data_IF_637018431249
#
_entry.id   IF_637018431249
#
_cell.length_a   1.000
_cell.length_b   1.000
_cell.length_c   1.000
_cell.angle_alpha   90.00
_cell.angle_beta   90.00
_cell.angle_gamma   90.00
#
_symmetry.space_group_name_H-M   'P 1'
#
loop_
_entity.id
_entity.type
_entity.pdbx_description
1 polymer ?
#
# COMPACT_ATOMS: atom_id res chain seq x y z
N UNK A 1 9.21 31.90 -21.26
CA UNK A 1 8.59 31.17 -20.19
C UNK A 1 7.25 30.81 -20.70
N UNK A 2 6.91 29.92 -21.05
CA UNK A 2 5.65 29.08 -20.88
C UNK A 2 5.13 28.80 -20.05
N UNK A 3 3.88 28.50 -19.25
CA UNK A 3 3.80 27.67 -18.30
C UNK A 3 2.33 27.38 -18.37
N UNK A 4 2.12 25.76 -19.08
CA UNK A 4 1.14 25.13 -19.24
C UNK A 4 0.65 24.46 -17.87
N UNK A 5 -0.58 24.90 -17.41
CA UNK A 5 -1.55 24.22 -16.26
C UNK A 5 -2.36 23.58 -17.10
N UNK A 6 -2.69 22.19 -16.08
CA UNK A 6 -3.26 21.34 -16.61
C UNK A 6 -4.10 20.57 -15.68
N UNK A 7 -5.70 21.22 -15.82
CA UNK A 7 -6.14 20.54 -14.99
C UNK A 7 -7.13 19.12 -15.40
N UNK A 8 -6.48 17.82 -14.38
CA UNK A 8 -6.84 16.78 -15.22
C UNK A 8 -8.03 16.14 -14.52
N UNK A 9 -8.70 15.79 -15.56
CA UNK A 9 -10.34 14.87 -15.11
C UNK A 9 -10.21 13.26 -15.96
N UNK A 10 -10.95 12.54 -15.58
CA UNK A 10 -11.06 10.93 -16.04
C UNK A 10 -11.68 11.09 -17.97
N UNK A 11 -10.18 11.02 -18.48
CA UNK A 11 -10.57 10.75 -20.18
C UNK A 11 -10.60 12.16 -20.65
N UNK A 12 -10.10 13.25 -19.96
CA UNK A 12 -9.85 14.06 -20.57
C UNK A 12 -9.49 15.34 -19.84
N UNK A 13 -8.82 16.70 -19.94
CA UNK A 13 -8.41 17.48 -19.19
C UNK A 13 -8.45 19.26 -19.43
N UNK A 14 -8.38 20.37 -18.80
CA UNK A 14 -8.60 21.59 -19.66
C UNK A 14 -7.19 22.24 -19.13
N UNK A 15 -6.68 22.76 -20.53
CA UNK A 15 -5.07 23.19 -20.46
C UNK A 15 -5.21 24.71 -21.07
N UNK A 16 -4.50 25.07 -19.92
CA UNK A 16 -4.33 26.65 -19.98
C UNK A 16 -2.66 26.85 -19.97
N UNK A 17 -2.32 27.69 -21.11
CA UNK A 17 -1.13 28.47 -21.17
C UNK A 17 -0.70 29.68 -21.41
N UNK A 18 0.03 30.13 -20.28
CA UNK A 18 -0.02 31.46 -20.00
C UNK A 18 1.80 31.76 -20.14
N UNK A 19 2.00 33.17 -20.23
CA UNK A 19 3.66 33.81 -19.74
C UNK A 19 3.17 35.05 -18.73
N UNK A 20 4.40 35.30 -18.29
CA UNK A 20 4.77 36.17 -17.23
C UNK A 20 3.53 36.87 -17.57
N UNK A 21 3.30 38.10 -16.22
CA UNK A 21 2.70 39.36 -16.06
C UNK A 21 1.41 38.66 -16.34
N UNK A 22 0.62 37.62 -16.74
CA UNK A 22 -0.84 37.03 -17.12
C UNK A 22 -0.93 36.93 -18.47
N UNK A 23 -0.25 36.80 -19.21
CA UNK A 23 -0.67 36.82 -20.96
C UNK A 23 -0.83 36.12 -21.05
N UNK A 24 -2.16 35.44 -21.66
CA UNK A 24 -2.81 34.07 -21.91
C UNK A 24 -2.26 33.47 -23.42
N UNK A 25 -1.45 32.73 -23.74
CA UNK A 25 -0.95 32.67 -25.40
C UNK A 25 -2.12 31.88 -25.80
N UNK A 26 -2.71 30.95 -25.16
CA UNK A 26 -3.55 30.10 -25.35
C UNK A 26 -5.49 29.79 -24.68
N UNK A 27 -5.86 30.32 -24.85
CA UNK A 27 -7.18 30.43 -24.18
C UNK A 27 -7.54 28.82 -23.89
N UNK A 28 -8.14 28.48 -22.58
CA UNK A 28 -8.26 27.64 -21.78
C UNK A 28 -8.91 26.55 -22.95
N UNK A 29 -8.30 25.31 -23.22
CA UNK A 29 -9.40 24.58 -24.01
C UNK A 29 -9.26 22.90 -23.48
N UNK A 30 -10.00 22.42 -24.42
CA UNK A 30 -10.05 20.70 -23.78
C UNK A 30 -9.17 19.89 -24.28
N UNK A 31 -9.03 18.71 -24.09
CA UNK A 31 -8.18 17.80 -24.77
C UNK A 31 -8.76 16.75 -23.96
N UNK A 32 -8.83 15.15 -24.83
CA UNK A 32 -9.18 14.38 -24.70
C UNK A 32 -7.70 13.47 -24.47
N UNK A 33 -8.22 12.19 -23.63
CA UNK A 33 -7.14 10.87 -23.54
C UNK A 33 -7.00 10.37 -24.68
N UNK A 34 -7.00 10.97 -25.58
CA UNK A 34 -6.60 10.13 -27.18
C UNK A 34 -5.52 10.47 -27.20
N UNK A 35 -4.73 9.12 -27.86
CA UNK A 35 -3.23 9.70 -28.54
C UNK A 35 -3.25 10.76 -29.73
N UNK A 36 -4.10 10.80 -30.82
CA UNK A 36 -4.42 12.26 -31.33
C UNK A 36 -4.17 13.49 -30.94
N UNK A 37 -4.89 13.38 -29.61
CA UNK A 37 -5.13 14.96 -28.88
C UNK A 37 -4.05 15.10 -28.21
N UNK A 38 -3.54 13.97 -27.29
CA UNK A 38 -2.11 14.07 -26.97
C UNK A 38 -0.96 14.51 -27.49
N UNK A 39 -1.04 14.57 -28.72
CA UNK A 39 0.20 14.74 -29.88
C UNK A 39 -0.03 16.07 -30.66
N UNK A 40 -1.76 16.27 -30.62
CA UNK A 40 -1.78 17.44 -31.12
C UNK A 40 -1.08 18.71 -29.89
N UNK A 41 -1.04 18.47 -28.58
CA UNK A 41 -1.24 19.07 -27.58
C UNK A 41 0.54 19.48 -27.66
N UNK A 42 1.25 18.10 -27.78
CA UNK A 42 2.53 17.82 -27.84
C UNK A 42 3.30 19.23 -29.23
N UNK A 43 2.39 18.97 -30.14
CA UNK A 43 3.33 19.77 -31.25
C UNK A 43 2.73 21.18 -31.09
N UNK A 44 1.38 21.57 -29.84
CA UNK A 44 1.27 23.16 -30.11
C UNK A 44 2.09 23.57 -28.88
N UNK A 45 2.70 22.88 -28.33
CA UNK A 45 3.58 23.08 -27.24
C UNK A 45 5.04 23.46 -27.83
N UNK A 46 5.55 23.14 -28.27
CA UNK A 46 6.63 22.94 -29.54
C UNK A 46 6.63 24.19 -30.33
N UNK A 47 5.27 23.76 -30.77
CA UNK A 47 5.17 25.53 -31.60
C UNK A 47 5.57 26.89 -30.47
N UNK A 48 5.13 26.85 -29.00
CA UNK A 48 5.19 27.96 -28.75
C UNK A 48 6.74 28.69 -28.28
N UNK A 49 7.13 29.53 -28.71
CA UNK A 49 8.48 29.82 -28.36
C UNK A 49 8.84 30.12 -26.94
N UNK A 50 10.03 29.51 -26.90
CA UNK A 50 10.95 29.92 -25.49
C UNK A 50 10.56 28.84 -24.93
N UNK A 51 11.13 28.80 -23.52
CA UNK A 51 10.77 27.36 -22.65
C UNK A 51 9.20 26.88 -21.98
N UNK A 52 8.63 26.24 -22.11
CA UNK A 52 7.71 26.05 -21.66
C UNK A 52 7.79 24.43 -20.46
N UNK A 53 7.12 24.84 -19.28
CA UNK A 53 6.87 23.96 -17.96
C UNK A 53 5.64 23.53 -18.29
N UNK A 54 5.30 22.18 -18.19
CA UNK A 54 4.07 21.54 -17.45
C UNK A 54 3.55 21.64 -16.42
N UNK A 55 2.72 21.92 -15.31
CA UNK A 55 2.36 21.42 -14.51
C UNK A 55 1.14 20.67 -14.62
N UNK A 56 0.79 19.84 -13.70
CA UNK A 56 -0.45 19.16 -13.56
C UNK A 56 -0.97 18.76 -11.75
N UNK A 57 -2.12 18.98 -11.31
CA UNK A 57 -2.20 17.96 -10.10
C UNK A 57 -2.25 16.71 -10.07
N UNK A 58 -1.95 16.23 -9.38
CA UNK A 58 -2.23 14.55 -9.37
C UNK A 58 -3.65 14.14 -8.37
N UNK A 59 -3.91 14.17 -8.59
CA UNK A 59 -5.63 13.98 -8.22
C UNK A 59 -5.78 12.36 -8.73
N UNK A 60 -5.61 11.39 -7.86
CA UNK A 60 -5.86 9.98 -8.30
C UNK A 60 -4.61 9.43 -9.58
N UNK A 61 -5.03 9.27 -10.38
CA UNK A 61 -4.53 8.77 -11.25
C UNK A 61 -4.70 8.75 -13.00
N UNK A 62 -5.60 10.03 -13.19
CA UNK A 62 -5.49 10.01 -14.30
C UNK A 62 -4.76 11.17 -15.47
N UNK A 63 -4.16 11.51 -13.97
CA UNK A 63 -2.74 12.48 -14.51
C UNK A 63 -1.53 11.45 -15.55
N UNK A 64 -1.52 10.00 -14.78
CA UNK A 64 -0.21 9.40 -14.77
C UNK A 64 -0.14 9.34 -16.93
N UNK A 65 -0.89 9.05 -17.24
CA UNK A 65 -0.91 8.76 -18.92
C UNK A 65 -0.49 10.27 -19.10
N UNK A 66 -0.95 11.57 -19.41
CA UNK A 66 -0.46 12.25 -19.80
C UNK A 66 0.73 12.97 -19.19
N UNK A 67 1.34 12.45 -18.24
CA UNK A 67 2.48 12.87 -17.81
C UNK A 67 3.96 11.87 -18.29
N UNK A 68 3.24 10.63 -18.98
CA UNK A 68 4.06 10.06 -19.46
C UNK A 68 4.51 10.48 -20.40
N UNK A 69 3.57 10.68 -21.51
CA UNK A 69 3.57 11.04 -22.97
C UNK A 69 4.61 12.38 -23.06
N UNK A 70 4.03 12.81 -22.35
CA UNK A 70 4.54 14.19 -22.37
C UNK A 70 6.03 14.46 -21.74
N UNK A 71 6.06 13.65 -20.89
CA UNK A 71 7.57 13.09 -20.50
C UNK A 71 8.44 12.85 -22.03
N UNK A 72 8.13 11.84 -21.80
CA UNK A 72 8.41 11.07 -23.30
C UNK A 72 8.98 11.42 -24.50
N UNK A 73 8.00 12.89 -25.02
CA UNK A 73 8.19 13.59 -25.79
C UNK A 73 9.41 14.89 -25.50
N UNK A 74 10.31 14.49 -24.16
CA UNK A 74 11.30 15.73 -24.12
C UNK A 74 10.73 16.86 -23.40
N UNK A 75 9.03 17.22 -22.98
CA UNK A 75 9.05 18.14 -22.11
C UNK A 75 9.33 17.73 -20.35
N UNK A 76 9.12 19.43 -20.02
CA UNK A 76 9.66 19.65 -18.36
C UNK A 76 8.12 19.26 -18.14
N UNK A 77 8.13 18.10 -17.05
CA UNK A 77 7.04 17.95 -16.40
C UNK A 77 6.88 17.84 -15.34
N UNK A 78 5.99 18.51 -14.31
CA UNK A 78 6.03 18.50 -12.93
C UNK A 78 4.29 17.95 -12.55
N UNK A 79 4.67 16.94 -11.68
CA UNK A 79 2.82 16.72 -10.87
C UNK A 79 2.85 17.19 -9.59
N UNK A 80 1.99 17.77 -9.59
CA UNK A 80 1.98 18.63 -7.90
C UNK A 80 0.74 18.27 -6.99
N UNK A 81 1.37 18.43 -5.46
CA UNK A 81 0.07 17.96 -5.11
C UNK A 81 -1.18 18.57 -4.79
N UNK A 82 -2.36 17.96 -4.97
CA UNK A 82 -3.81 19.14 -4.90
C UNK A 82 -3.97 20.09 -3.89
N UNK A 83 -2.96 19.69 -2.81
CA UNK A 83 -3.19 20.57 -1.26
C UNK A 83 -2.23 21.72 -1.94
N UNK A 84 -1.49 21.84 -2.05
CA UNK A 84 -0.56 22.37 -2.55
C UNK A 84 -1.35 23.87 -3.53
N UNK A 85 -1.53 23.54 -4.64
CA UNK A 85 -2.47 24.13 -5.87
C UNK A 85 -4.01 24.84 -4.46
N UNK A 86 -4.47 24.07 -3.76
CA UNK A 86 -5.74 24.30 -3.03
C UNK A 86 -4.60 25.52 -2.02
N UNK A 87 -3.84 25.37 -1.14
CA UNK A 87 -3.36 26.44 -0.18
C UNK A 87 -3.09 27.78 -0.91
N UNK A 88 -2.52 27.60 -2.42
CA UNK A 88 -2.02 28.81 -2.99
C UNK A 88 -3.52 29.84 -3.21
N UNK A 89 -4.58 29.08 -3.25
CA UNK A 89 -5.90 30.04 -3.86
C UNK A 89 -6.14 30.17 -2.77
N UNK A 90 -6.14 30.84 -1.51
CA UNK A 90 -6.36 31.20 -0.06
C UNK A 90 -6.56 32.38 -0.34
N UNK A 91 -5.71 33.27 -1.11
CA UNK A 91 -5.67 34.96 -1.73
C UNK A 91 -6.77 35.46 -2.53
N UNK A 92 -7.60 34.75 -2.71
CA UNK A 92 -8.96 34.98 -3.56
C UNK A 92 -10.33 35.08 -2.93
N UNK A 93 -10.65 36.01 -2.68
CA UNK A 93 -12.28 35.88 -1.76
C UNK A 93 -13.16 35.11 -2.61
N UNK A 94 -13.37 35.43 -4.26
CA UNK A 94 -14.03 34.54 -4.99
C UNK A 94 -14.24 33.14 -5.07
N UNK A 95 -14.83 32.15 -4.75
CA UNK A 95 -14.84 31.13 -5.45
C UNK A 95 -15.65 30.28 -6.42
N UNK A 96 -14.76 30.74 -7.37
CA UNK A 96 -15.44 30.11 -8.68
C UNK A 96 -14.89 28.88 -9.02
N UNK A 97 -15.69 28.15 -9.05
CA UNK A 97 -15.14 26.82 -9.29
C UNK A 97 -15.37 26.12 -10.50
N UNK A 98 -14.21 26.47 -11.95
CA UNK A 98 -14.25 25.97 -13.13
C UNK A 98 -13.03 25.42 -13.60
N UNK A 99 -13.12 24.22 -14.32
CA UNK A 99 -12.26 23.20 -14.96
C UNK A 99 -11.18 24.11 -16.02
N UNK A 100 -12.02 25.01 -16.65
CA UNK A 100 -10.76 26.83 -17.19
C UNK A 100 -10.00 27.39 -16.08
N UNK A 101 -10.99 27.83 -14.79
CA UNK A 101 -10.55 28.70 -13.89
C UNK A 101 -9.26 27.68 -13.06
N UNK A 102 -9.23 26.47 -12.94
CA UNK A 102 -8.34 25.91 -12.30
C UNK A 102 -7.28 25.24 -12.98
N UNK A 103 -6.90 25.10 -14.33
CA UNK A 103 -6.15 24.81 -15.12
C UNK A 103 -5.15 26.50 -15.11
N UNK A 104 -6.05 27.46 -15.27
CA UNK A 104 -5.02 28.70 -15.38
C UNK A 104 -4.38 28.62 -13.43
N UNK A 105 -5.38 28.65 -13.06
CA UNK A 105 -4.83 28.52 -11.38
C UNK A 105 -2.99 27.72 -11.59
N UNK A 106 -3.60 26.63 -12.27
CA UNK A 106 -2.13 25.80 -12.36
C UNK A 106 -1.00 26.77 -13.00
N UNK A 107 -1.49 27.17 -13.97
CA UNK A 107 -0.19 27.70 -14.68
C UNK A 107 0.25 29.07 -14.25
N UNK A 108 -0.32 29.48 -13.36
CA UNK A 108 -0.07 30.57 -12.60
C UNK A 108 0.87 29.96 -11.51
N UNK A 109 0.39 29.07 -10.73
CA UNK A 109 1.49 28.73 -9.85
C UNK A 109 2.86 27.82 -10.49
N UNK A 110 2.67 27.70 -11.77
CA UNK A 110 3.83 26.91 -12.36
C UNK A 110 4.99 28.21 -12.63
N UNK A 111 4.51 29.49 -12.80
CA UNK A 111 5.14 30.84 -13.15
C UNK A 111 5.53 31.22 -11.72
N UNK A 112 5.21 31.14 -10.84
CA UNK A 112 5.05 31.27 -9.45
C UNK A 112 6.39 30.73 -8.81
N UNK A 113 6.18 29.60 -9.10
CA UNK A 113 7.20 28.04 -8.81
C UNK A 113 8.07 27.86 -9.38
N UNK A 114 8.54 28.74 -10.66
CA UNK A 114 9.26 28.02 -11.75
C UNK A 114 10.41 27.59 -11.70
N UNK A 115 11.43 28.19 -10.52
CA UNK A 115 12.76 27.20 -10.15
C UNK A 115 12.88 26.03 -9.65
N UNK A 116 11.16 26.11 -8.44
CA UNK A 116 11.05 24.86 -7.83
C UNK A 116 10.55 23.78 -7.98
N UNK A 117 9.86 23.90 -9.31
CA UNK A 117 9.33 22.78 -10.39
C UNK A 117 10.60 21.38 -10.18
N UNK A 118 9.97 20.14 -9.99
CA UNK A 118 10.71 19.01 -9.79
C UNK A 118 10.35 18.14 -11.90
N UNK A 119 11.04 17.70 -12.61
CA UNK A 119 10.98 17.11 -13.51
C UNK A 119 10.66 15.75 -12.92
N UNK A 120 9.63 15.05 -13.94
CA UNK A 120 8.77 13.96 -13.74
C UNK A 120 9.53 13.08 -14.35
N UNK A 121 9.89 12.08 -13.48
CA UNK A 121 11.30 10.77 -13.73
C UNK A 121 10.79 9.43 -13.88
N UNK A 122 11.47 8.87 -14.66
CA UNK A 122 11.04 7.29 -14.62
C UNK A 122 10.80 6.69 -13.18
N UNK A 123 11.74 7.02 -12.08
CA UNK A 123 11.51 6.38 -10.92
C UNK A 123 10.43 6.96 -10.15
N UNK A 124 9.83 7.85 -10.76
CA UNK A 124 8.09 8.00 -10.37
C UNK A 124 7.02 7.70 -11.05
N UNK A 125 7.83 6.46 -12.54
CA UNK A 125 6.91 5.73 -12.66
C UNK A 125 7.16 4.36 -11.72
N UNK A 126 8.46 3.99 -11.32
CA UNK A 126 8.14 2.78 -10.65
C UNK A 126 7.41 2.98 -9.57
N UNK A 127 7.65 4.05 -8.90
CA UNK A 127 7.23 4.58 -7.63
C UNK A 127 5.41 4.54 -7.66
N UNK A 128 5.17 4.71 -8.79
CA UNK A 128 3.81 4.61 -8.91
C UNK A 128 3.41 3.33 -9.11
N UNK A 129 4.13 2.56 -9.85
CA UNK A 129 3.91 0.90 -10.46
C UNK A 129 3.74 0.06 -9.25
N UNK A 130 4.77 0.91 -8.29
CA UNK A 130 4.70 -0.02 -6.81
C UNK A 130 3.62 0.09 -5.83
N UNK A 131 3.26 1.63 -5.88
CA UNK A 131 1.76 2.02 -5.09
C UNK A 131 0.66 1.02 -5.74
N UNK A 132 0.69 1.16 -7.07
CA UNK A 132 -0.56 0.33 -7.42
C UNK A 132 -0.25 -1.19 -6.91
N UNK A 133 0.46 -1.85 -7.27
CA UNK A 133 1.26 -3.24 -6.54
C UNK A 133 0.16 -3.44 -5.30
N UNK A 134 0.90 -2.28 -4.04
CA UNK A 134 0.88 -2.26 -2.74
C UNK A 134 -0.68 -2.34 -2.69
N UNK A 135 -1.76 -1.47 -3.56
CA UNK A 135 -3.39 -1.52 -3.69
C UNK A 135 -4.00 -2.70 -3.78
N UNK A 136 -3.31 -3.63 -5.18
CA UNK A 136 -3.96 -4.90 -5.28
C UNK A 136 -3.14 -5.85 -4.30
N UNK A 137 -2.48 -5.61 -3.79
CA UNK A 137 -1.66 -6.73 -2.33
C UNK A 137 -2.77 -6.17 -1.47
N UNK A 138 -3.10 -5.03 -1.34
CA UNK A 138 -4.33 -4.88 0.47
C UNK A 138 -5.48 -4.89 0.12
N UNK A 139 -5.98 -5.17 -1.28
CA UNK A 139 -6.93 -5.48 -2.11
C UNK A 139 -7.36 -7.60 -1.63
N UNK A 140 -6.59 -8.12 -2.49
CA UNK A 140 -6.29 -9.71 -2.47
C UNK A 140 -6.00 -10.06 -1.31
N UNK A 141 -5.35 -9.44 0.22
CA UNK A 141 -5.33 -9.65 1.47
C UNK A 141 -6.07 -9.36 2.33
N UNK A 142 -7.52 -8.84 2.05
CA UNK A 142 -8.90 -8.75 2.64
C UNK A 142 -9.20 -9.66 1.87
N UNK A 143 -9.62 -10.47 0.31
CA UNK A 143 -10.01 -11.13 -0.39
C UNK A 143 -9.63 -12.50 0.32
N UNK A 144 -8.36 -12.95 0.47
CA UNK A 144 -7.62 -14.08 0.98
C UNK A 144 -8.04 -14.22 2.45
N UNK A 145 -8.25 -13.13 3.36
CA UNK A 145 -9.21 -12.84 4.80
C UNK A 145 -10.55 -13.42 4.47
N UNK A 146 -11.18 -12.88 3.90
CA UNK A 146 -12.73 -13.09 3.63
C UNK A 146 -13.10 -14.83 3.13
N UNK A 147 -12.17 -15.37 2.12
CA UNK A 147 -12.54 -16.29 1.68
C UNK A 147 -12.23 -17.48 2.93
N UNK A 148 -11.00 -17.12 3.53
CA UNK A 148 -10.76 -18.26 4.69
C UNK A 148 -11.38 -17.78 5.41
N UNK A 149 -12.62 -16.97 6.00
CA UNK A 149 -13.59 -17.27 7.05
C UNK A 149 -14.38 -17.83 6.89
N UNK A 150 -15.10 -17.50 5.32
CA UNK A 150 -16.49 -18.86 4.48
C UNK A 150 -15.30 -19.73 4.35
N UNK A 151 -14.39 -20.38 4.50
CA UNK A 151 -13.82 -21.63 3.91
C UNK A 151 -14.44 -22.17 5.77
N UNK A 152 -13.71 -21.00 7.11
CA UNK A 152 -13.72 -21.73 7.91
C UNK A 152 -15.16 -22.03 8.50
N UNK A 153 -16.44 -21.32 8.12
CA UNK A 153 -17.83 -21.21 8.41
C UNK A 153 -18.35 -22.33 7.71
N UNK A 154 -18.15 -23.00 6.57
CA UNK A 154 -18.86 -24.30 5.92
C UNK A 154 -18.16 -25.24 6.11
N UNK A 155 -16.79 -25.12 6.77
CA UNK A 155 -15.87 -26.69 7.39
C UNK A 155 -16.48 -26.71 8.98
N UNK A 156 -16.85 -25.85 9.78
CA UNK A 156 -18.06 -25.98 10.89
C UNK A 156 -18.74 -26.23 11.12
N UNK A 157 -19.91 -26.84 9.53
CA UNK A 157 -20.64 -27.44 9.36
C UNK A 157 -20.72 -29.13 9.17
N UNK A 158 -19.49 -29.46 8.77
CA UNK A 158 -19.00 -30.51 8.13
C UNK A 158 -17.66 -31.59 9.10
N UNK A 159 -16.78 -30.54 9.63
CA UNK A 159 -15.56 -30.74 10.44
C UNK A 159 -15.51 -29.17 11.52
N UNK A 160 -16.27 -29.03 12.79
CA UNK A 160 -15.84 -28.13 13.58
C UNK A 160 -14.71 -28.45 13.77
N UNK A 161 -13.64 -27.08 13.82
CA UNK A 161 -12.40 -26.87 14.05
C UNK A 161 -11.67 -27.28 13.83
N UNK A 162 -11.49 -27.70 12.52
CA UNK A 162 -10.62 -27.93 12.04
C UNK A 162 -9.61 -26.88 11.33
N UNK A 163 -9.85 -26.03 11.71
CA UNK A 163 -8.53 -24.97 11.28
C UNK A 163 -7.85 -24.83 12.23
N UNK A 164 -8.19 -25.19 13.41
CA UNK A 164 -7.03 -25.11 14.64
C UNK A 164 -6.34 -26.32 14.82
N UNK A 165 -6.12 -27.67 14.21
CA UNK A 165 -5.31 -28.34 14.52
C UNK A 165 -3.89 -28.30 14.31
N UNK A 166 -3.51 -27.79 13.23
CA UNK A 166 -1.67 -27.41 12.52
C UNK A 166 -1.81 -25.47 13.10
N UNK A 167 -0.63 -25.36 13.79
CA UNK A 167 0.01 -23.96 14.20
C UNK A 167 0.95 -23.74 13.22
N UNK A 168 1.34 -24.88 11.77
CA UNK A 168 2.18 -23.99 10.86
C UNK A 168 1.71 -23.12 10.01
N UNK A 169 2.73 -22.07 9.61
CA UNK A 169 2.35 -21.51 8.91
C UNK A 169 2.20 -21.65 7.39
N UNK A 170 1.68 -20.39 6.96
CA UNK A 170 2.26 -20.63 5.29
C UNK A 170 2.97 -21.31 4.75
N UNK A 171 3.46 -21.81 3.69
CA UNK A 171 4.38 -21.68 3.19
C UNK A 171 4.58 -20.40 2.39
N UNK A 172 5.75 -20.36 1.38
CA UNK A 172 6.23 -19.05 0.56
C UNK A 172 5.17 -19.00 -0.76
N UNK A 173 4.86 -20.47 -0.96
CA UNK A 173 3.50 -20.47 -2.01
C UNK A 173 1.98 -20.35 -2.00
N UNK A 174 2.26 -19.41 -0.30
CA UNK A 174 0.74 -19.64 -0.02
C UNK A 174 -0.40 -20.36 0.25
N UNK A 175 0.66 -21.76 0.44
CA UNK A 175 -0.36 -23.23 1.13
C UNK A 175 0.03 -23.18 2.45
N UNK A 176 -1.49 -23.76 2.87
CA UNK A 176 -1.71 -23.78 4.54
C UNK A 176 -1.72 -25.66 4.52
N UNK A 177 -1.38 -25.98 5.41
CA UNK A 177 -1.51 -26.99 6.31
C UNK A 177 -2.99 -28.11 6.21
N UNK A 178 -3.44 -26.65 6.83
CA UNK A 178 -4.74 -26.94 7.24
C UNK A 178 -6.02 -26.98 6.20
N UNK A 179 -5.19 -25.99 5.59
CA UNK A 179 -5.79 -25.97 3.96
C UNK A 179 -6.62 -27.28 3.05
N UNK A 180 -4.67 -27.84 2.84
CA UNK A 180 -4.58 -28.97 2.48
C UNK A 180 -5.50 -29.76 3.06
N UNK A 181 -5.15 -29.98 3.92
CA UNK A 181 -5.77 -31.44 4.78
C UNK A 181 -7.36 -31.14 4.55
N UNK A 182 -8.23 -29.91 5.12
CA UNK A 182 -9.78 -29.63 4.61
C UNK A 182 -9.79 -30.27 2.97
N UNK A 183 -9.14 -29.89 2.34
CA UNK A 183 -9.45 -30.17 0.95
C UNK A 183 -9.40 -31.80 0.85
N UNK A 184 -8.55 -32.95 1.68
CA UNK A 184 -8.31 -34.21 1.84
C UNK A 184 -9.82 -35.00 2.24
N UNK A 185 -9.41 -34.22 3.93
CA UNK A 185 -10.37 -34.38 4.85
C UNK A 185 -11.60 -33.60 5.10
N UNK A 186 -12.47 -33.13 3.85
CA UNK A 186 -13.86 -32.36 3.93
C UNK A 186 -14.96 -32.93 4.94
N UNK A 187 -15.00 -33.75 5.58
CA UNK A 187 -15.64 -33.86 6.44
C UNK A 187 -15.12 -35.05 7.42
N UNK A 188 -15.75 -34.93 8.67
CA UNK A 188 -15.45 -36.04 10.03
C UNK A 188 -15.34 -37.48 9.56
N UNK A 189 -16.69 -37.71 8.55
CA UNK A 189 -16.84 -38.93 8.35
C UNK A 189 -15.31 -39.41 7.11
N UNK A 190 -14.85 -38.43 6.92
CA UNK A 190 -13.89 -39.09 6.16
C UNK A 190 -12.74 -39.35 7.09
N UNK A 191 -12.57 -39.10 8.49
CA UNK A 191 -11.69 -39.70 9.62
C UNK A 191 -12.59 -41.08 10.35
N UNK A 192 -13.36 -40.50 10.67
CA UNK A 192 -14.47 -41.65 11.67
C UNK A 192 -14.68 -42.77 10.87
N UNK A 193 -15.02 -43.04 9.88
CA UNK A 193 -16.00 -44.40 9.16
C UNK A 193 -14.53 -45.39 8.58
N UNK A 194 -13.03 -44.56 9.17
CA UNK A 194 -11.99 -45.51 8.98
C UNK A 194 -11.55 -46.07 10.64
N UNK A 195 -10.71 -47.14 10.47
CA UNK A 195 -9.74 -47.29 11.85
C UNK A 195 -9.11 -46.46 12.21
N UNK A 196 -8.61 -46.23 13.08
CA UNK A 196 -7.70 -45.12 13.61
C UNK A 196 -5.82 -45.90 12.85
N UNK A 197 -5.86 -47.42 12.91
CA UNK A 197 -4.56 -47.60 11.94
C UNK A 197 -4.81 -47.25 10.68
N UNK A 198 -6.15 -47.03 9.45
CA UNK A 198 -5.97 -47.49 8.69
C UNK A 198 -5.83 -45.68 8.27
N UNK A 199 -6.46 -44.91 8.75
CA UNK A 199 -6.56 -43.10 8.94
C UNK A 199 -4.99 -42.51 8.92
N UNK A 200 -4.20 -43.15 10.54
CA UNK A 200 -3.32 -43.06 10.50
C UNK A 200 -2.10 -43.55 9.27
N UNK A 201 -2.12 -44.66 8.69
CA UNK A 201 -1.18 -44.59 7.51
C UNK A 201 -1.52 -43.91 6.51
N UNK A 202 -3.22 -43.30 6.46
CA UNK A 202 -3.06 -42.85 5.39
C UNK A 202 -2.59 -41.21 5.29
N UNK A 203 -2.39 -40.82 6.49
CA UNK A 203 -2.36 -39.34 7.05
C UNK A 203 -1.05 -39.52 6.57
N UNK A 204 0.02 -40.36 6.99
CA UNK A 204 1.53 -40.86 6.61
C UNK A 204 1.63 -40.59 5.52
N UNK A 205 1.25 -41.44 5.04
CA UNK A 205 1.19 -41.16 2.96
C UNK A 205 1.04 -39.58 2.24
N UNK A 206 -0.49 -39.33 2.99
CA UNK A 206 -0.59 -37.92 2.80
C UNK A 206 0.47 -36.45 3.18
N UNK A 207 0.90 -36.57 4.42
CA UNK A 207 1.54 -35.90 4.48
C UNK A 207 3.07 -35.85 3.76
N UNK A 208 3.89 -37.37 3.81
CA UNK A 208 5.00 -37.75 2.68
C UNK A 208 4.54 -36.98 1.16
N UNK A 209 3.34 -37.16 0.43
CA UNK A 209 3.02 -36.52 -0.39
C UNK A 209 2.94 -34.95 -0.48
N UNK A 210 2.40 -34.42 0.33
CA UNK A 210 2.28 -33.08 0.75
C UNK A 210 3.68 -32.61 1.44
N UNK A 211 4.49 -33.03 1.68
CA UNK A 211 5.72 -32.68 2.44
C UNK A 211 5.71 -32.85 3.15
N UNK A 212 4.78 -32.65 4.23
CA UNK A 212 4.76 -32.30 5.34
C UNK A 212 5.07 -33.21 6.63
N UNK A 213 5.62 -32.90 7.92
CA UNK A 213 6.11 -33.31 8.87
C UNK A 213 5.00 -34.61 9.25
N UNK A 214 5.32 -35.69 9.68
CA UNK A 214 4.08 -36.84 9.91
C UNK A 214 4.44 -36.80 11.40
N UNK A 215 3.50 -36.74 12.32
CA UNK A 215 2.93 -36.99 13.89
C UNK A 215 2.19 -37.93 14.32
N UNK A 216 2.40 -39.55 15.10
CA UNK A 216 1.66 -40.11 15.27
C UNK A 216 0.53 -39.52 16.67
N UNK A 217 1.31 -39.04 17.03
CA UNK A 217 0.06 -38.50 18.33
C UNK A 217 -1.26 -37.44 17.76
N UNK A 218 -0.31 -36.08 16.43
CA UNK A 218 -1.71 -35.94 16.03
C UNK A 218 -2.22 -36.17 15.29
N UNK A 219 -1.83 -37.94 15.05
CA UNK A 219 -3.00 -38.62 14.09
C UNK A 219 -3.93 -38.86 14.79
N UNK A 220 -3.77 -39.39 15.97
CA UNK A 220 -4.63 -39.92 17.01
C UNK A 220 -5.35 -38.91 17.66
N UNK A 221 -5.36 -37.44 17.86
CA UNK A 221 -5.31 -36.49 18.75
C UNK A 221 -6.61 -36.19 17.69
N UNK A 222 -6.55 -35.93 15.77
CA UNK A 222 -7.31 -35.79 15.33
C UNK A 222 -8.28 -36.77 14.88
N UNK A 223 -8.12 -37.73 14.99
CA UNK A 223 -8.88 -38.85 14.94
C UNK A 223 -10.15 -39.24 16.51
N UNK A 224 -9.61 -38.68 17.64
CA UNK A 224 -10.85 -39.07 18.68
C UNK A 224 -11.57 -38.10 19.01
N UNK A 225 -10.52 -36.92 18.00
CA UNK A 225 -11.89 -35.44 18.16
C UNK A 225 -12.86 -35.68 16.92
N UNK A 226 -12.59 -36.42 15.81
CA UNK A 226 -13.45 -36.44 14.59
C UNK A 226 -14.57 -37.32 15.50
N UNK A 227 -14.40 -38.58 16.10
CA UNK A 227 -15.64 -39.32 16.51
C UNK A 227 -16.53 -38.55 17.37
N UNK A 228 -15.77 -37.75 18.18
CA UNK A 228 -16.74 -36.52 19.04
C UNK A 228 -17.61 -35.85 18.04
N UNK A 229 -17.64 -35.79 16.59
CA UNK A 229 -18.25 -34.27 16.43
C UNK A 229 -19.34 -35.02 15.39
N UNK A 230 -20.46 -33.76 15.72
CA UNK A 230 -21.64 -34.27 14.70
C UNK A 230 -21.23 -32.88 13.84
N UNK A 231 -21.97 -33.86 12.36
CA UNK A 231 -22.00 -32.81 11.16
C UNK A 231 -23.33 -32.36 11.10
N UNK A 232 -23.84 -31.07 10.73
CA UNK A 232 -24.61 -30.24 10.26
C UNK A 232 -24.96 -31.11 8.78
N UNK A 233 -24.01 -31.17 7.75
CA UNK A 233 -24.19 -30.97 6.16
C UNK A 233 -23.81 -32.40 6.41
N UNK A 234 -24.40 -33.10 5.60
CA UNK A 234 -24.35 -34.54 5.06
C UNK A 234 -22.72 -34.85 4.46
N UNK A 235 -22.06 -35.73 4.41
CA UNK A 235 -21.05 -36.29 3.45
C UNK A 235 -21.64 -36.72 2.41
N UNK A 236 -21.65 -35.79 1.15
CA UNK A 236 -22.43 -35.97 -0.43
C UNK A 236 -21.42 -35.38 -1.66
N UNK A 237 -22.02 -35.76 -2.30
CA UNK A 237 -21.01 -35.12 -3.34
C UNK A 237 -21.27 -33.01 -3.47
N UNK A 238 -22.65 -32.78 -3.32
CA UNK A 238 -22.90 -31.48 -3.55
C UNK A 238 -22.09 -30.16 -1.97
N UNK A 239 -22.11 -31.16 -0.93
CA UNK A 239 -21.09 -30.59 0.36
C UNK A 239 -19.50 -30.11 0.03
N UNK A 240 -19.37 -31.25 -0.96
CA UNK A 240 -17.82 -32.06 -1.35
C UNK A 240 -17.33 -31.08 -2.13
N UNK A 241 -18.32 -30.41 -2.94
CA UNK A 241 -17.94 -29.50 -4.52
C UNK A 241 -17.42 -28.37 -3.48
N UNK A 242 -18.74 -27.17 -2.93
CA UNK A 242 -18.59 -26.11 -2.20
C UNK A 242 -17.49 -26.17 -1.06
N UNK A 243 -17.13 -27.29 -0.51
CA UNK A 243 -15.63 -27.14 0.26
C UNK A 243 -14.76 -27.06 -0.81
N UNK A 244 -14.23 -27.86 -1.81
CA UNK A 244 -13.32 -27.78 -2.52
C UNK A 244 -12.98 -26.61 -3.41
N UNK A 245 -14.22 -25.93 -4.03
CA UNK A 245 -14.59 -24.69 -4.66
C UNK A 245 -13.71 -23.88 -3.70
N UNK A 246 -14.59 -23.72 -1.99
CA UNK A 246 -14.15 -22.55 -1.24
C UNK A 246 -12.36 -22.72 -0.96
N UNK A 247 -11.90 -23.91 -1.05
CA UNK A 247 -10.49 -24.07 -0.87
C UNK A 247 -9.42 -23.41 -2.10
N UNK A 248 -10.50 -23.86 -3.14
CA UNK A 248 -9.34 -23.73 -4.74
C UNK A 248 -9.70 -22.36 -4.48
N UNK A 249 -10.94 -21.17 -4.21
CA UNK A 249 -10.91 -19.74 -4.12
C UNK A 249 -9.56 -19.44 -3.12
N UNK A 250 -9.66 -19.93 -1.97
CA UNK A 250 -8.47 -19.44 -0.79
C UNK A 250 -7.02 -19.63 -1.12
N UNK A 251 -6.93 -21.23 -1.95
CA UNK A 251 -5.69 -21.13 -2.24
C UNK A 251 -4.95 -20.45 -3.58
N UNK A 252 -5.60 -19.63 -4.38
CA UNK A 252 -6.07 -18.74 -5.39
C UNK A 252 -5.67 -17.20 -4.84
N UNK A 253 -6.24 -16.78 -4.04
CA UNK A 253 -5.73 -15.78 -3.61
C UNK A 253 -4.89 -15.58 -2.67
N UNK A 254 -4.34 -17.04 -1.75
CA UNK A 254 -2.94 -16.88 -1.54
C UNK A 254 -1.67 -16.83 -2.41
N UNK A 255 -1.30 -17.90 -2.99
CA UNK A 255 -1.05 -17.60 -4.34
C UNK A 255 -0.98 -16.32 -4.68
N UNK A 256 -1.95 -16.02 -5.33
CA UNK A 256 -1.58 -13.80 -5.71
C UNK A 256 -0.74 -13.37 -4.44
N UNK A 257 -1.91 -13.17 -3.58
CA UNK A 257 -0.86 -12.05 -2.60
C UNK A 257 0.91 -12.63 -2.63
N UNK A 258 1.12 -13.83 -2.17
CA UNK A 258 2.80 -14.06 -2.83
C UNK A 258 3.49 -13.53 -3.88
N UNK A 259 2.58 -13.89 -4.95
CA UNK A 259 3.12 -13.39 -5.91
C UNK A 259 3.52 -12.13 -6.05
N UNK A 260 2.36 -11.22 -5.76
CA UNK A 260 2.35 -10.23 -5.56
C UNK A 260 3.81 -9.08 -4.50
N UNK A 261 3.86 -9.81 -3.51
CA UNK A 261 4.73 -9.60 -2.41
C UNK A 261 6.14 -9.27 -2.91
N UNK A 262 6.37 -11.15 -3.72
CA UNK A 262 7.44 -11.21 -4.62
C UNK A 262 7.73 -9.93 -5.49
N UNK A 263 7.23 -9.56 -6.49
CA UNK A 263 6.92 -8.90 -7.09
C UNK A 263 7.40 -7.06 -6.79
N UNK A 264 6.35 -6.84 -5.59
CA UNK A 264 6.51 -5.72 -5.13
C UNK A 264 7.52 -5.79 -4.26
N UNK A 265 8.70 -6.42 -4.27
CA UNK A 265 10.12 -6.29 -3.38
C UNK A 265 11.01 -6.56 -4.16
N UNK A 266 11.07 -7.29 -5.74
CA UNK A 266 11.94 -6.61 -6.61
C UNK A 266 11.46 -5.57 -7.12
N UNK A 267 10.50 -5.00 -7.33
CA UNK A 267 10.33 -3.55 -8.11
C UNK A 267 10.89 -2.55 -6.82
N UNK A 268 10.34 -2.97 -5.87
CA UNK A 268 11.28 -1.83 -4.67
C UNK A 268 12.76 -2.08 -4.63
N UNK A 269 13.21 -3.06 -5.05
CA UNK A 269 14.68 -3.40 -5.36
C UNK A 269 15.40 -2.40 -6.11
N UNK A 270 14.88 -1.97 -7.16
CA UNK A 270 15.11 -0.98 -8.27
C UNK A 270 15.18 0.35 -8.21
N UNK A 271 14.60 0.65 -6.55
CA UNK A 271 14.79 1.87 -6.17
C UNK A 271 16.09 2.32 -5.43
N UNK A 272 16.36 3.73 -5.47
CA UNK A 272 18.11 3.43 -5.04
C UNK A 272 17.66 3.86 -3.02
N UNK A 273 16.57 4.11 -2.81
CA UNK A 273 16.17 4.22 -1.44
C UNK A 273 16.24 2.60 -1.07
N UNK A 274 16.23 1.23 -1.43
CA UNK A 274 15.55 0.19 -0.90
C UNK A 274 16.30 -0.50 -0.03
N UNK A 275 17.71 -0.47 -0.24
CA UNK A 275 18.83 -0.90 0.92
C UNK A 275 18.59 -0.30 2.01
N UNK A 276 18.22 1.18 2.33
CA UNK A 276 18.49 2.05 3.50
C UNK A 276 17.18 1.37 4.40
N UNK A 277 15.99 1.42 3.43
CA UNK A 277 14.92 0.75 3.85
C UNK A 277 14.73 -0.22 4.71
N UNK A 278 15.81 -1.48 3.73
CA UNK A 278 15.78 -2.71 4.38
C UNK A 278 16.88 -2.95 5.47
N UNK A 279 17.65 -2.10 5.74
CA UNK A 279 18.15 -1.93 6.89
C UNK A 279 17.83 -1.82 8.10
N UNK A 280 16.53 -1.16 8.09
CA UNK A 280 15.63 -0.56 9.10
C UNK A 280 15.45 -1.81 9.73
N UNK A 281 15.24 -1.98 11.22
CA UNK A 281 14.78 -2.95 11.81
C UNK A 281 12.62 -3.12 11.66
N UNK A 282 12.54 -4.05 11.63
CA UNK A 282 10.80 -4.31 11.75
C UNK A 282 10.60 -3.97 10.39
N UNK A 283 11.10 -3.99 9.06
CA UNK A 283 10.31 -3.51 7.94
C UNK A 283 10.40 -4.88 6.91
N UNK A 284 11.83 -5.43 6.71
CA UNK A 284 11.78 -6.62 6.00
C UNK A 284 10.99 -6.81 4.79
N UNK A 285 11.41 -7.59 3.39
CA UNK A 285 10.94 -7.80 2.23
C UNK A 285 9.46 -7.77 2.15
N UNK A 286 8.56 -7.37 3.30
CA UNK A 286 7.33 -7.50 3.00
C UNK A 286 6.67 -6.12 3.28
N UNK A 287 7.34 -5.37 4.59
CA UNK A 287 6.58 -3.85 4.65
C UNK A 287 7.42 -3.36 4.08
N UNK A 288 8.74 -3.21 4.29
CA UNK A 288 9.64 -2.13 3.41
C UNK A 288 9.25 -1.54 1.71
N UNK A 289 8.86 -2.87 0.76
CA UNK A 289 7.91 -2.53 -0.24
C UNK A 289 6.51 -1.15 -0.21
N UNK A 290 5.91 -1.96 1.09
CA UNK A 290 4.85 -1.02 1.48
C UNK A 290 5.15 0.31 1.74
N UNK A 291 5.77 0.04 2.68
CA UNK A 291 6.40 1.84 3.16
C UNK A 291 6.93 2.24 2.25
N UNK A 292 7.52 2.19 0.89
CA UNK A 292 8.16 2.83 0.17
C UNK A 292 7.02 2.96 -0.63
N UNK A 293 5.81 2.40 -1.66
CA UNK A 293 4.95 2.70 -2.03
C UNK A 293 4.10 3.93 -1.91
N UNK A 294 3.72 3.55 -0.49
CA UNK A 294 2.86 4.53 0.25
C UNK A 294 3.78 5.77 0.65
N UNK A 295 5.22 6.18 0.94
CA UNK A 295 6.35 7.37 1.81
C UNK A 295 5.91 7.92 0.28
N UNK A 296 6.23 6.97 -1.35
CA UNK A 296 6.83 7.32 -2.34
C UNK A 296 8.24 8.44 -2.31
N UNK A 297 8.43 9.33 -2.91
CA UNK A 297 9.56 10.12 -2.89
C UNK A 297 9.93 10.85 -1.77
N UNK A 298 10.88 10.43 -1.01
CA UNK A 298 11.16 11.44 0.42
C UNK A 298 11.33 13.21 -0.30
N UNK A 299 11.95 13.27 -1.22
CA UNK A 299 12.41 14.62 -1.22
C UNK A 299 11.39 15.90 -1.06
N UNK A 300 9.41 15.19 -1.51
CA UNK A 300 8.65 15.56 -1.43
C UNK A 300 8.54 16.10 -0.57
N UNK A 301 8.95 16.18 0.73
CA UNK A 301 8.59 16.34 2.17
C UNK A 301 10.19 17.54 2.45
N UNK A 302 9.14 18.73 3.01
CA UNK A 302 10.50 20.22 3.30
C UNK A 302 11.27 19.39 4.80
N UNK A 303 10.46 18.81 5.82
CA UNK A 303 11.11 18.30 6.63
C UNK A 303 10.23 17.46 7.81
N UNK A 304 11.06 16.85 8.46
CA UNK A 304 10.68 15.06 9.23
C UNK A 304 9.39 15.42 9.92
N UNK A 305 8.35 16.53 10.10
CA UNK A 305 7.12 16.56 10.62
C UNK A 305 6.27 16.43 9.37
N UNK A 306 5.99 17.14 7.89
CA UNK A 306 5.69 16.91 7.17
C UNK A 306 5.26 15.41 6.55
N UNK A 307 5.92 14.72 6.78
CA UNK A 307 5.89 12.74 6.60
C UNK A 307 4.81 12.17 7.45
N UNK A 308 5.69 12.67 8.76
CA UNK A 308 4.30 12.61 10.09
C UNK A 308 3.12 12.81 9.96
N UNK A 309 2.79 14.00 9.28
CA UNK A 309 1.82 14.81 9.03
C UNK A 309 0.79 14.02 7.92
N UNK A 310 1.55 13.81 6.80
CA UNK A 310 0.86 13.08 5.98
C UNK A 310 0.71 11.41 6.21
N UNK A 311 1.78 10.86 6.89
CA UNK A 311 1.20 9.64 7.80
C UNK A 311 -0.23 10.04 7.99
N UNK A 312 -0.12 11.09 9.26
CA UNK A 312 -1.59 10.80 10.10
C UNK A 312 -1.42 10.30 11.28
N UNK A 313 0.21 9.85 11.93
CA UNK A 313 0.83 9.66 13.07
C UNK A 313 1.32 10.80 14.07
N UNK A 314 0.88 11.63 13.41
CA UNK A 314 1.01 13.48 14.23
C UNK A 314 0.34 13.56 15.54
N UNK A 315 0.50 13.58 16.70
CA UNK A 315 -0.57 14.12 17.70
C UNK A 315 -1.21 15.45 17.22
N UNK A 316 -2.36 15.47 17.09
CA UNK A 316 -3.57 16.56 17.03
C UNK A 316 -2.58 17.41 18.04
N UNK A 317 -3.02 18.82 17.64
CA UNK A 317 -2.79 20.53 18.21
C UNK A 317 -4.26 20.61 18.53
N UNK A 318 -4.87 20.41 19.55
CA UNK A 318 -6.07 21.42 20.08
C UNK A 318 -5.76 22.74 20.80
N UNK A 319 -5.51 23.55 20.12
CA UNK A 319 -5.04 24.88 21.97
C UNK A 319 -5.76 25.88 21.16
N UNK A 320 -6.78 26.17 21.51
CA UNK A 320 -7.38 27.73 21.91
C UNK A 320 -6.93 28.62 22.79
N UNK A 321 -6.92 29.74 23.03
CA UNK A 321 -6.19 30.49 23.82
C UNK A 321 -6.19 30.84 24.99
N UNK A 322 -7.23 29.89 25.37
CA UNK A 322 -7.40 29.78 27.15
C UNK A 322 -7.65 27.99 27.52
N UNK A 323 -7.21 27.24 26.22
CA UNK A 323 -7.59 25.72 26.63
C UNK A 323 -6.52 24.79 25.94
N UNK A 324 -5.47 24.28 27.03
CA UNK A 324 -4.43 23.09 25.98
C UNK A 324 -4.89 21.94 26.17
N UNK A 325 -5.53 20.71 25.21
CA UNK A 325 -5.60 19.44 25.30
C UNK A 325 -4.24 18.45 25.67
N UNK A 326 -3.84 18.40 26.59
CA UNK A 326 -2.75 17.40 26.84
C UNK A 326 -2.86 15.84 26.24
N UNK A 327 -4.15 15.67 25.65
CA UNK A 327 -3.95 14.36 24.72
C UNK A 327 -5.24 14.27 23.65
N UNK A 328 -4.37 14.74 22.24
CA UNK A 328 -5.16 14.72 20.98
C UNK A 328 -5.38 13.86 20.35
N UNK A 329 -6.85 13.38 19.49
CA UNK A 329 -6.29 12.20 19.10
C UNK A 329 -5.95 12.06 17.53
N UNK A 330 -5.13 11.71 17.10
CA UNK A 330 -3.83 11.31 15.67
C UNK A 330 -5.00 11.96 14.40
N UNK A 331 -4.42 12.69 13.60
CA UNK A 331 -4.87 13.25 12.79
C UNK A 331 -5.38 12.02 11.57
N UNK A 332 -6.45 11.59 11.43
CA UNK A 332 -6.69 10.79 10.65
C UNK A 332 -6.80 11.00 8.57
N UNK A 333 -6.19 12.36 8.73
CA UNK A 333 -5.94 12.81 7.70
C UNK A 333 -4.88 11.94 6.35
N UNK A 334 -4.18 11.41 7.03
CA UNK A 334 -3.26 10.72 6.06
C UNK A 334 -3.58 9.29 5.80
N UNK A 335 -2.96 8.42 4.85
CA UNK A 335 -3.13 7.14 4.30
C UNK A 335 -3.58 5.71 5.49
N UNK A 336 -4.38 5.23 5.20
CA UNK A 336 -5.03 4.15 6.12
C UNK A 336 -3.93 2.83 5.86
N UNK A 337 -3.45 3.03 4.45
CA UNK A 337 -2.27 1.88 4.70
C UNK A 337 -0.93 1.87 5.12
N UNK A 338 -0.56 3.13 5.26
CA UNK A 338 0.72 3.63 5.74
C UNK A 338 0.57 3.81 7.03
N UNK A 339 -0.64 4.30 7.83
CA UNK A 339 -0.67 3.47 9.28
C UNK A 339 -0.71 2.08 9.49
N UNK A 340 -1.60 1.33 8.81
CA UNK A 340 -1.31 -0.12 8.64
C UNK A 340 -0.01 -0.31 8.53
N UNK A 341 0.68 0.04 7.85
CA UNK A 341 1.85 -1.27 7.79
C UNK A 341 2.97 -0.65 8.80
N UNK A 342 2.90 1.02 8.81
CA UNK A 342 3.49 1.69 10.02
C UNK A 342 3.12 0.66 11.84
N UNK A 343 1.69 0.73 11.70
CA UNK A 343 1.23 -0.51 12.88
C UNK A 343 2.11 -1.89 12.95
N UNK A 344 1.80 -2.44 11.64
CA UNK A 344 2.81 -3.66 11.46
C UNK A 344 4.34 -3.84 11.94
N UNK A 345 4.92 -2.84 11.50
CA UNK A 345 6.27 -2.74 11.50
C UNK A 345 6.33 -2.60 13.12
N UNK A 346 5.51 -1.52 13.88
CA UNK A 346 6.06 -1.25 15.09
C UNK A 346 5.26 -2.78 16.52
N UNK A 347 4.58 -3.46 15.83
CA UNK A 347 4.24 -4.87 16.51
C UNK A 347 5.67 -5.97 16.14
N UNK A 348 5.96 -5.86 15.14
CA UNK A 348 7.28 -6.94 14.62
C UNK A 348 8.61 -6.48 15.57
N UNK A 349 8.78 -5.03 15.92
CA UNK A 349 9.68 -4.45 16.67
C UNK A 349 9.39 -5.29 18.39
N UNK A 350 8.11 -4.85 18.54
CA UNK A 350 8.01 -5.43 20.18
C UNK A 350 8.17 -6.94 19.95
N UNK A 351 8.09 -7.35 19.27
CA UNK A 351 7.76 -8.53 19.22
C UNK A 351 9.15 -9.41 19.15
N UNK A 352 10.42 -8.97 18.61
CA UNK A 352 11.75 -9.32 18.08
C UNK A 352 12.59 -8.66 18.99
N UNK A 353 12.31 -7.39 19.49
CA UNK A 353 12.59 -6.91 20.90
C UNK A 353 14.53 -6.55 20.75
N UNK A 354 14.87 -5.64 19.45
CA UNK A 354 16.01 -5.61 19.17
C UNK A 354 16.68 -4.25 20.20
N UNK A 355 17.42 -4.67 20.75
CA UNK A 355 17.75 -3.71 22.44
C UNK A 355 19.20 -2.76 21.45
N UNK A 356 19.12 -2.76 20.54
CA UNK A 356 20.25 -1.46 19.72
C UNK A 356 19.09 -0.39 18.91
N UNK A 357 17.94 -0.88 18.49
CA UNK A 357 17.17 -0.25 17.79
C UNK A 357 16.45 1.22 18.78
N UNK A 358 16.99 2.07 17.77
CA UNK A 358 16.34 3.40 18.93
C UNK A 358 14.60 3.80 18.94
N UNK A 359 14.14 3.12 17.80
CA UNK A 359 12.33 3.13 18.12
C UNK A 359 11.85 2.26 18.91
N UNK A 360 12.70 0.84 19.29
CA UNK A 360 12.53 -0.40 19.77
C UNK A 360 12.44 0.47 21.43
N UNK A 361 13.51 1.24 21.62
CA UNK A 361 14.13 1.60 23.07
C UNK A 361 13.54 2.57 23.21
N UNK A 362 12.87 3.39 22.69
CA UNK A 362 11.47 4.37 22.47
C UNK A 362 10.17 4.10 22.91
N UNK A 363 10.04 2.81 22.30
CA UNK A 363 8.43 1.74 22.29
C UNK A 363 8.45 1.18 23.93
N UNK A 364 9.64 0.94 24.44
CA UNK A 364 10.28 0.14 25.78
C UNK A 364 9.92 0.88 26.91
N UNK A 365 10.76 2.23 26.48
CA UNK A 365 10.48 3.44 27.53
C UNK A 365 8.84 4.17 27.73
N UNK A 366 8.40 4.16 26.41
CA UNK A 366 6.66 4.22 26.66
C UNK A 366 6.01 3.36 26.89
N UNK A 367 5.93 1.88 27.24
CA UNK A 367 5.61 1.31 27.91
C UNK A 367 6.22 0.82 29.19
N UNK A 368 7.19 1.66 29.76
CA UNK A 368 8.02 1.63 31.20
C UNK A 368 6.96 2.44 31.54
N UNK A 369 6.83 3.65 31.29
CA UNK A 369 5.78 4.68 31.79
C UNK A 369 4.73 4.47 31.85
N UNK A 370 3.76 3.38 31.75
CA UNK A 370 2.37 2.61 31.49
C UNK A 370 1.18 3.17 30.88
N UNK A 371 2.09 3.65 29.40
CA UNK A 371 1.35 4.64 28.13
C UNK A 371 0.56 3.70 27.33
N UNK A 372 -0.66 3.91 27.13
CA UNK A 372 -1.33 2.43 26.60
C UNK A 372 -1.10 2.32 25.33
N UNK A 373 -1.31 1.18 24.90
CA UNK A 373 -1.00 0.01 23.77
C UNK A 373 -0.79 1.19 22.51
N UNK A 374 -2.54 1.71 21.90
CA UNK A 374 -2.19 2.68 20.53
C UNK A 374 -1.78 3.59 20.72
N UNK A 375 -1.45 3.78 22.21
CA UNK A 375 -0.64 5.33 22.14
C UNK A 375 0.73 5.36 21.88
N UNK A 376 1.43 4.32 22.64
CA UNK A 376 2.98 4.46 22.22
C UNK A 376 3.18 3.99 21.11
N UNK A 377 2.76 2.96 20.08
CA UNK A 377 2.19 2.44 18.93
C UNK A 377 2.34 3.74 18.04
N UNK A 378 1.63 4.39 18.10
CA UNK A 378 1.49 5.80 17.68
C UNK A 378 2.36 6.69 17.60
N UNK A 379 3.36 6.96 18.67
CA UNK A 379 4.57 7.36 18.92
C UNK A 379 5.38 6.63 18.52
N UNK A 380 5.93 5.16 18.50
CA UNK A 380 6.96 4.54 17.57
C UNK A 380 6.62 5.09 16.44
N UNK A 381 5.71 4.76 15.78
CA UNK A 381 5.30 4.98 14.84
C UNK A 381 6.36 6.66 14.10
N UNK A 382 5.56 7.56 14.54
CA UNK A 382 6.24 8.78 14.39
C UNK A 382 7.03 8.98 14.41
N UNK A 383 7.99 7.78 15.59
CA UNK A 383 9.77 8.33 15.55
C UNK A 383 10.03 7.65 14.67
N UNK A 384 9.93 6.31 14.10
CA UNK A 384 9.97 5.51 13.21
C UNK A 384 10.23 6.31 11.42
N UNK A 385 9.29 7.51 11.42
CA UNK A 385 9.35 7.68 10.10
C UNK A 385 10.41 9.37 9.99
N UNK A 386 10.68 10.24 11.39
CA UNK A 386 11.58 10.81 11.62
C UNK A 386 13.15 9.82 11.42
N UNK A 387 13.22 8.89 11.35
CA UNK A 387 14.57 8.67 11.43
C UNK A 387 14.63 7.73 10.10
N UNK A 388 13.16 7.37 9.39
CA UNK A 388 13.15 6.79 8.14
C UNK A 388 13.18 8.26 6.82
N UNK A 389 12.79 9.12 7.61
CA UNK A 389 12.80 10.22 6.69
C UNK A 389 14.65 10.91 6.59
N UNK A 390 15.29 11.09 8.16
CA UNK A 390 16.60 11.50 7.84
C UNK A 390 17.14 10.79 6.87
N UNK A 391 17.43 9.21 7.03
CA UNK A 391 17.96 8.41 6.33
C UNK A 391 18.26 8.33 4.98
N UNK A 392 16.83 8.13 4.66
CA UNK A 392 16.96 8.45 2.86
C UNK A 392 16.94 9.32 2.73
N UNK A 393 16.57 10.85 3.56
CA UNK A 393 17.07 11.99 2.73
C UNK A 393 18.67 12.36 2.37
N UNK A 394 19.06 11.51 3.22
CA UNK A 394 20.58 12.06 3.59
C UNK A 394 21.21 11.10 2.64
N UNK A 395 20.71 9.29 2.52
CA UNK A 395 21.14 9.01 1.06
C UNK A 395 21.27 9.38 -0.05
N UNK A 396 20.23 10.14 -0.53
CA UNK A 396 19.45 10.65 -1.57
C UNK A 396 20.36 11.55 -2.00
N UNK A 397 20.78 12.40 -1.09
CA UNK A 397 21.82 13.51 -1.17
C UNK A 397 22.67 13.32 -1.56
N UNK A 398 23.14 12.09 -1.54
CA UNK A 398 24.58 11.42 -1.56
C UNK A 398 24.83 10.99 -2.90
N UNK A 399 23.89 10.54 -3.81
CA UNK A 399 23.65 10.23 -4.77
C UNK A 399 24.10 11.54 -6.23
N UNK A 400 24.26 11.34 -7.27
CA UNK A 400 24.80 12.51 -8.40
C UNK A 400 23.85 13.01 -8.94
N UNK A 401 23.15 14.34 -8.75
CA UNK A 401 21.95 14.34 -9.47
C UNK A 401 21.97 13.78 -10.98
N UNK A 402 20.77 13.37 -10.89
CA UNK A 402 20.76 12.21 -12.82
C UNK A 402 20.53 13.36 -13.44
N UNK A 403 21.39 14.07 -14.17
CA UNK A 403 21.20 14.83 -15.46
C UNK A 403 20.08 14.20 -16.70
#
# INVERSE_FOLDING_TARGET
MNAVGIDVSKGKSMVAIMRPFGEIVVSPFEIKHTSSDINSLIELIHSVDGESRIVMEHTGRYYEALAHELSAANLFVSAINPKLIKDFDNDSLRKVKSDKADSVKIARYALDKWQNLKQYSVMDELRIQLKTMNRQFGFYMKHKTAMKNNLIGILDQTYPGLNAYFDSPARSDGSQKWVDFAATYWHVDCVRKMSLYAFTCHYQKWCKRKKYNFSQSKAEEIYGKAKEFVPVLPKDEITKLIIKQAVEQLNNASATVEELRALMNETASKLPEYSIVMNMKGVGPSLGPQLMAEIGDVSRFTHKGAITAFAGVDPGVNESGTYEQRSVPTSKRGSSNLRKTLFQVMDVLIKTMPQDDPVYQFLDKKRAQGKPYYVYMTAGANKFLRIYYGRVKEYLATLPESN
#
